data_IF_140053796408
#
_entry.id   IF_140053796408
#
_cell.length_a   1.000
_cell.length_b   1.000
_cell.length_c   1.000
_cell.angle_alpha   90.00
_cell.angle_beta   90.00
_cell.angle_gamma   90.00
#
_symmetry.space_group_name_H-M   'P 1'
#
loop_
_entity.id
_entity.type
_entity.pdbx_description
1 polymer ?
#
# COMPACT_ATOMS: atom_id res chain seq x y z
N UNK A 1 63.67 8.05 -43.93
CA UNK A 1 62.36 8.74 -43.31
C UNK A 1 61.14 7.38 -44.52
N UNK A 2 60.91 6.65 -43.88
CA UNK A 2 60.20 6.66 -42.65
C UNK A 2 58.41 6.66 -43.07
N UNK A 3 58.13 5.99 -43.15
CA UNK A 3 55.92 5.60 -43.99
C UNK A 3 55.89 4.11 -42.93
N UNK A 4 55.73 3.97 -42.52
CA UNK A 4 54.72 2.98 -41.40
C UNK A 4 53.57 2.95 -42.58
N UNK A 5 53.37 1.71 -42.93
CA UNK A 5 51.66 1.14 -43.37
C UNK A 5 51.45 0.19 -41.91
N UNK A 6 50.41 1.03 -41.07
CA UNK A 6 49.83 0.71 -40.42
C UNK A 6 48.39 -0.05 -40.62
N UNK A 7 48.33 -1.40 -40.36
CA UNK A 7 47.24 -2.29 -40.82
C UNK A 7 46.39 -2.27 -39.92
N UNK A 8 45.58 -1.30 -39.54
CA UNK A 8 44.16 -1.23 -38.83
C UNK A 8 42.78 -2.23 -39.42
N UNK A 9 43.22 -3.51 -38.99
CA UNK A 9 41.64 -4.13 -39.02
C UNK A 9 41.19 -3.89 -37.61
N UNK A 10 40.29 -3.23 -38.34
CA UNK A 10 38.80 -3.00 -37.60
C UNK A 10 38.46 -4.31 -37.23
N UNK A 11 37.93 -4.66 -35.58
CA UNK A 11 37.75 -5.90 -35.52
C UNK A 11 35.99 -5.56 -35.87
N UNK A 12 34.93 -6.46 -36.21
CA UNK A 12 33.90 -6.36 -36.48
C UNK A 12 32.76 -6.31 -35.41
N UNK A 13 32.14 -4.92 -35.55
CA UNK A 13 31.34 -5.13 -33.98
C UNK A 13 30.32 -5.83 -34.02
N UNK A 14 30.63 -5.74 -32.56
CA UNK A 14 29.69 -7.02 -31.53
C UNK A 14 28.30 -6.87 -31.96
N UNK A 15 27.61 -7.63 -33.00
CA UNK A 15 25.86 -7.61 -33.33
C UNK A 15 25.15 -8.20 -31.93
N UNK A 16 24.99 -7.16 -30.95
CA UNK A 16 23.70 -7.09 -29.96
C UNK A 16 22.69 -7.77 -30.78
N UNK A 17 22.69 -9.21 -30.77
CA UNK A 17 21.18 -9.07 -31.59
C UNK A 17 20.04 -9.24 -30.15
N UNK A 18 19.41 -7.95 -30.78
CA UNK A 18 18.57 -7.52 -29.73
C UNK A 18 17.12 -8.12 -29.76
N UNK A 19 17.37 -9.11 -28.74
CA UNK A 19 16.38 -10.18 -28.21
C UNK A 19 14.71 -9.11 -28.63
N UNK A 20 14.20 -9.38 -29.96
CA UNK A 20 12.65 -9.28 -29.79
C UNK A 20 11.69 -9.27 -28.88
N UNK A 21 11.20 -8.17 -27.95
CA UNK A 21 10.21 -8.00 -27.50
C UNK A 21 8.94 -9.61 -27.69
N UNK A 22 9.22 -9.80 -26.69
CA UNK A 22 8.12 -10.91 -26.72
C UNK A 22 6.59 -10.20 -26.84
N UNK A 23 5.94 -10.33 -27.65
CA UNK A 23 4.62 -9.36 -27.83
C UNK A 23 3.42 -10.22 -27.24
N UNK A 24 3.35 -9.73 -25.77
CA UNK A 24 2.27 -10.51 -24.71
C UNK A 24 0.85 -10.41 -25.84
N UNK A 25 0.13 -11.41 -25.34
CA UNK A 25 -1.36 -11.46 -26.10
C UNK A 25 -2.27 -10.03 -25.75
N UNK A 26 -2.16 -9.65 -24.32
CA UNK A 26 -2.13 -8.22 -24.06
C UNK A 26 -1.83 -7.17 -24.97
N UNK A 27 -0.64 -6.63 -25.13
CA UNK A 27 0.17 -5.88 -25.97
C UNK A 27 -1.29 -5.51 -27.19
N UNK A 28 -1.04 -6.98 -27.74
CA UNK A 28 -1.99 -6.99 -29.10
C UNK A 28 -3.19 -5.95 -28.79
N UNK A 29 -3.94 -6.85 -27.99
CA UNK A 29 -5.43 -6.06 -27.66
C UNK A 29 -5.38 -5.10 -27.09
N UNK A 30 -4.43 -4.25 -26.41
CA UNK A 30 -4.25 -2.50 -26.08
C UNK A 30 -3.61 -2.19 -27.58
N UNK A 31 -2.77 -2.37 -28.49
CA UNK A 31 -2.52 -2.05 -29.64
C UNK A 31 -3.88 -1.86 -30.74
N UNK A 32 -4.44 -2.91 -30.86
CA UNK A 32 -5.24 -3.51 -31.76
C UNK A 32 -6.83 -2.19 -30.95
N UNK A 33 -7.70 -2.03 -29.69
CA UNK A 33 -8.04 -0.92 -28.85
C UNK A 33 -7.55 0.52 -29.05
N UNK A 34 -6.26 0.80 -29.15
CA UNK A 34 -5.75 2.24 -29.47
C UNK A 34 -5.88 2.53 -30.95
N UNK A 35 -5.61 1.38 -31.87
CA UNK A 35 -5.87 1.76 -33.38
C UNK A 35 -7.04 1.93 -33.80
N UNK A 36 -8.11 0.87 -33.09
CA UNK A 36 -9.99 1.85 -33.47
C UNK A 36 -10.06 2.91 -32.90
N UNK A 37 -9.75 3.56 -31.51
CA UNK A 37 -9.80 4.49 -31.04
C UNK A 37 -9.13 5.78 -32.06
N UNK A 38 -8.33 6.01 -32.63
CA UNK A 38 -7.74 6.55 -33.44
C UNK A 38 -8.60 6.51 -34.53
N UNK A 39 -9.40 5.62 -35.30
CA UNK A 39 -10.16 5.27 -36.85
C UNK A 39 -11.62 6.11 -36.15
N UNK A 40 -12.00 5.86 -34.63
CA UNK A 40 -12.87 6.29 -34.51
C UNK A 40 -12.67 8.12 -34.21
N UNK A 41 -11.54 8.64 -34.00
CA UNK A 41 -11.32 10.01 -33.84
C UNK A 41 -11.55 10.55 -35.28
N UNK A 42 -10.87 10.33 -36.28
CA UNK A 42 -10.42 10.14 -37.89
C UNK A 42 -12.10 10.71 -38.59
N UNK A 43 -12.78 9.36 -37.92
CA UNK A 43 -14.49 9.57 -37.88
C UNK A 43 -15.12 10.39 -37.66
N UNK A 44 -15.10 10.83 -36.68
CA UNK A 44 -15.57 12.15 -36.25
C UNK A 44 -15.24 13.31 -36.69
N UNK A 45 -13.51 13.83 -37.01
CA UNK A 45 -12.81 15.07 -37.66
C UNK A 45 -13.76 14.58 -38.87
N UNK A 46 -14.20 13.55 -39.41
CA UNK A 46 -14.68 13.63 -40.88
C UNK A 46 -16.14 14.54 -40.78
N UNK A 47 -16.97 13.64 -40.30
CA UNK A 47 -18.55 13.89 -40.08
C UNK A 47 -18.26 16.03 -39.40
N UNK A 48 -17.60 15.97 -38.50
CA UNK A 48 -17.46 17.42 -38.26
C UNK A 48 -17.08 18.43 -39.57
N UNK A 49 -15.90 18.08 -40.34
CA UNK A 49 -15.68 18.92 -41.51
C UNK A 49 -17.02 19.15 -42.35
N UNK A 50 -17.80 17.75 -42.99
CA UNK A 50 -19.05 17.52 -43.29
C UNK A 50 -20.51 18.37 -42.89
N UNK A 51 -20.09 18.46 -41.31
CA UNK A 51 -21.52 19.33 -41.26
C UNK A 51 -20.82 20.88 -41.26
N UNK A 52 -19.62 21.07 -40.91
CA UNK A 52 -19.59 22.65 -41.54
C UNK A 52 -19.37 22.94 -42.87
N UNK A 53 -18.88 21.99 -43.83
CA UNK A 53 -19.42 22.01 -45.49
C UNK A 53 -20.93 22.65 -45.79
N UNK A 54 -21.79 21.37 -44.70
CA UNK A 54 -23.21 21.55 -44.87
C UNK A 54 -23.53 23.21 -44.61
N UNK A 55 -23.35 23.39 -43.31
CA UNK A 55 -23.69 24.85 -42.77
C UNK A 55 -22.98 26.21 -43.79
N UNK A 56 -21.81 26.08 -44.31
CA UNK A 56 -21.49 27.14 -45.57
C UNK A 56 -22.93 26.87 -46.70
N UNK A 57 -22.55 25.54 -46.96
CA UNK A 57 -23.69 25.53 -48.41
C UNK A 57 -25.26 26.15 -48.21
N UNK A 58 -25.56 25.58 -46.77
CA UNK A 58 -27.13 26.38 -46.49
C UNK A 58 -27.06 28.28 -46.22
N UNK A 59 -25.83 28.96 -45.68
CA UNK A 59 -25.75 30.10 -45.44
C UNK A 59 -25.35 30.53 -46.94
N UNK A 60 -24.51 29.66 -47.98
CA UNK A 60 -25.04 30.14 -49.68
C UNK A 60 -26.30 30.52 -50.06
N UNK A 61 -26.93 29.03 -50.01
CA UNK A 61 -28.48 29.03 -50.47
C UNK A 61 -29.22 30.25 -50.15
N UNK A 62 -29.13 30.50 -48.79
CA UNK A 62 -29.80 31.11 -48.16
C UNK A 62 -29.84 32.86 -48.96
N UNK A 63 -28.51 32.79 -48.92
CA UNK A 63 -28.42 34.26 -49.34
C UNK A 63 -28.90 34.52 -51.25
N UNK A 64 -28.99 33.54 -51.99
CA UNK A 64 -29.52 33.11 -53.74
C UNK A 64 -30.87 32.61 -53.06
N UNK A 65 -31.88 32.73 -51.97
CA UNK A 65 -32.76 33.03 -52.35
C UNK A 65 -33.66 31.56 -52.20
N UNK A 66 -32.77 30.40 -52.28
CA UNK A 66 -33.16 29.29 -52.49
C UNK A 66 -33.55 28.35 -51.14
N UNK A 67 -34.82 29.13 -50.26
CA UNK A 67 -34.85 28.07 -48.68
C UNK A 67 -35.16 26.94 -49.26
N UNK A 68 -35.93 26.15 -50.03
CA UNK A 68 -35.62 24.67 -49.98
C UNK A 68 -34.68 23.55 -49.56
N UNK A 69 -33.94 24.32 -50.73
CA UNK A 69 -32.43 23.61 -50.75
C UNK A 69 -31.46 23.71 -49.32
N UNK A 70 -31.59 24.95 -48.81
CA UNK A 70 -30.69 25.42 -47.84
C UNK A 70 -31.51 24.22 -45.95
N UNK A 71 -32.88 24.47 -46.56
CA UNK A 71 -33.43 23.63 -45.57
C UNK A 71 -33.07 21.60 -45.51
N UNK A 72 -32.97 21.69 -46.98
CA UNK A 72 -32.30 19.93 -46.96
C UNK A 72 -30.80 20.25 -46.61
N UNK A 73 -30.37 21.04 -46.48
CA UNK A 73 -28.69 21.22 -45.92
C UNK A 73 -28.64 21.20 -44.60
N UNK A 74 -29.82 21.76 -43.63
CA UNK A 74 -29.37 21.93 -42.54
C UNK A 74 -30.04 20.48 -41.50
N UNK A 75 -31.26 20.24 -43.00
CA UNK A 75 -31.48 18.44 -42.40
C UNK A 75 -30.66 17.46 -42.18
N UNK A 76 -29.30 17.37 -43.54
CA UNK A 76 -28.36 17.29 -43.58
C UNK A 76 -27.05 17.00 -42.66
N UNK A 77 -27.10 18.30 -42.05
CA UNK A 77 -26.00 19.00 -41.06
C UNK A 77 -26.29 18.25 -39.63
N UNK A 78 -28.20 18.22 -39.40
CA UNK A 78 -28.61 17.94 -38.04
C UNK A 78 -28.58 16.31 -37.90
N UNK A 79 -28.48 15.55 -39.57
CA UNK A 79 -28.00 14.16 -39.40
C UNK A 79 -26.68 13.64 -39.74
N UNK A 80 -25.63 14.48 -39.77
CA UNK A 80 -24.11 14.41 -39.61
C UNK A 80 -24.24 14.77 -37.65
N UNK A 81 -24.75 15.75 -37.47
CA UNK A 81 -24.38 15.72 -35.90
C UNK A 81 -24.60 14.78 -35.27
N UNK A 82 -26.05 14.17 -35.13
CA UNK A 82 -26.39 12.77 -34.14
C UNK A 82 -25.35 11.64 -34.65
N UNK A 83 -25.02 11.60 -36.17
CA UNK A 83 -23.65 10.42 -36.62
C UNK A 83 -22.67 10.76 -35.25
N UNK A 84 -22.27 12.14 -35.28
CA UNK A 84 -21.29 12.66 -34.24
C UNK A 84 -21.43 11.81 -32.87
N UNK A 85 -22.41 12.40 -32.36
CA UNK A 85 -23.07 11.92 -31.06
C UNK A 85 -22.84 10.37 -31.25
N UNK A 86 -23.13 9.39 -31.56
CA UNK A 86 -23.28 8.33 -31.87
C UNK A 86 -22.00 7.83 -31.73
N UNK A 87 -20.60 8.63 -32.56
CA UNK A 87 -19.43 7.87 -32.95
C UNK A 87 -18.39 8.68 -31.83
N UNK A 88 -19.44 9.45 -30.66
CA UNK A 88 -18.57 9.95 -29.94
C UNK A 88 -18.86 8.89 -28.66
N UNK A 89 -20.04 8.40 -28.38
CA UNK A 89 -20.11 7.26 -27.50
C UNK A 89 -19.86 5.89 -27.45
N UNK A 90 -19.38 5.40 -29.30
CA UNK A 90 -18.58 4.85 -29.21
C UNK A 90 -16.87 5.05 -29.09
N UNK A 91 -16.61 6.12 -29.13
CA UNK A 91 -15.50 6.16 -28.67
C UNK A 91 -15.50 6.56 -27.07
N UNK A 92 -16.15 6.59 -26.17
CA UNK A 92 -16.12 6.83 -24.58
C UNK A 92 -16.08 4.92 -24.25
N UNK A 93 -16.54 4.49 -25.32
CA UNK A 93 -16.80 2.75 -24.70
C UNK A 93 -15.63 2.19 -24.96
N UNK A 94 -14.54 2.56 -26.15
CA UNK A 94 -13.74 2.15 -26.34
C UNK A 94 -12.39 2.66 -25.49
N UNK A 95 -12.22 3.92 -25.05
CA UNK A 95 -11.69 4.24 -23.74
C UNK A 95 -11.64 3.62 -22.50
N UNK A 96 -13.23 3.16 -22.50
CA UNK A 96 -13.25 2.35 -21.36
C UNK A 96 -13.26 1.08 -21.38
N UNK A 97 -12.90 0.50 -22.44
CA UNK A 97 -12.39 -0.90 -22.68
C UNK A 97 -10.94 -0.82 -22.42
N UNK A 98 -10.40 -0.11 -22.77
CA UNK A 98 -8.42 0.11 -23.02
C UNK A 98 -8.41 0.29 -21.60
N UNK A 99 -9.22 1.47 -20.80
CA UNK A 99 -8.96 1.11 -19.23
C UNK A 99 -8.99 0.20 -18.48
N UNK A 100 -9.61 -0.94 -18.83
CA UNK A 100 -10.54 -2.15 -18.21
C UNK A 100 -9.44 -2.96 -18.47
N UNK A 101 -8.55 -3.20 -19.75
CA UNK A 101 -7.40 -3.63 -20.04
C UNK A 101 -6.37 -3.18 -19.79
N UNK A 102 -6.02 -1.87 -19.28
CA UNK A 102 -4.74 -1.81 -18.05
C UNK A 102 -5.33 -1.74 -16.86
N UNK A 103 -6.31 -2.09 -16.43
CA UNK A 103 -6.52 -2.40 -14.85
C UNK A 103 -6.44 -4.43 -14.95
N UNK A 104 -6.46 -4.61 -15.57
CA UNK A 104 -6.48 -5.89 -15.61
C UNK A 104 -5.25 -6.43 -16.04
N UNK A 105 -4.16 -5.78 -16.49
CA UNK A 105 -2.68 -5.75 -16.53
C UNK A 105 -2.02 -6.01 -15.06
N UNK A 106 -2.42 -4.55 -14.35
CA UNK A 106 -2.47 -4.57 -12.84
C UNK A 106 -2.70 -5.20 -11.85
N UNK A 107 -4.12 -5.97 -12.03
CA UNK A 107 -4.29 -7.24 -11.57
C UNK A 107 -3.58 -8.74 -11.52
N UNK A 108 -3.50 -8.50 -12.75
CA UNK A 108 -2.43 -9.83 -12.74
C UNK A 108 -0.89 -9.55 -12.09
N UNK A 109 -0.35 -8.66 -12.26
CA UNK A 109 1.06 -8.35 -11.54
C UNK A 109 0.55 -8.53 -10.20
N UNK A 110 -0.30 -8.27 -9.56
CA UNK A 110 -0.51 -8.05 -8.09
C UNK A 110 -1.05 -9.80 -7.26
N UNK A 111 -1.49 -10.11 -8.70
CA UNK A 111 -2.23 -12.19 -8.60
C UNK A 111 -0.61 -12.58 -8.58
N UNK A 112 0.04 -12.19 -9.83
CA UNK A 112 1.79 -12.83 -9.47
C UNK A 112 2.41 -12.36 -8.42
N UNK A 113 2.41 -11.12 -8.02
CA UNK A 113 3.06 -10.63 -6.76
C UNK A 113 2.38 -11.52 -5.74
N UNK A 114 1.40 -11.99 -5.20
CA UNK A 114 0.71 -12.76 -4.34
C UNK A 114 0.92 -14.59 -4.17
N UNK A 115 1.13 -15.06 -5.61
CA UNK A 115 1.85 -16.35 -5.98
C UNK A 115 3.42 -16.69 -5.69
N UNK A 116 4.22 -15.49 -5.63
CA UNK A 116 5.63 -15.55 -5.48
C UNK A 116 5.61 -15.17 -3.72
N UNK A 117 4.14 -14.54 -2.93
CA UNK A 117 4.67 -14.68 -1.67
C UNK A 117 4.23 -15.90 -0.88
N UNK A 118 3.01 -16.44 -1.47
CA UNK A 118 2.63 -17.35 -1.30
C UNK A 118 4.09 -19.01 -1.21
N UNK A 119 4.78 -18.75 -2.39
CA UNK A 119 5.64 -19.63 -2.93
C UNK A 119 6.89 -19.43 -1.84
N UNK A 120 7.00 -18.05 -1.85
CA UNK A 120 8.33 -17.84 -0.47
C UNK A 120 7.83 -18.11 0.71
N UNK A 121 6.47 -17.98 1.20
CA UNK A 121 5.82 -18.56 2.63
C UNK A 121 5.72 -19.70 2.63
N UNK A 122 5.53 -20.44 1.35
CA UNK A 122 5.62 -22.12 1.66
C UNK A 122 7.02 -22.48 1.51
N UNK A 123 7.82 -22.06 1.46
CA UNK A 123 9.65 -22.39 1.68
C UNK A 123 10.15 -21.86 2.93
N UNK A 124 9.59 -20.59 3.40
CA UNK A 124 9.86 -20.55 4.82
C UNK A 124 9.08 -21.33 5.90
N UNK A 125 8.24 -21.57 6.03
CA UNK A 125 7.17 -23.00 6.38
C UNK A 125 7.71 -24.42 6.30
N UNK A 126 8.22 -25.01 4.57
CA UNK A 126 9.01 -25.71 4.56
C UNK A 126 10.50 -25.79 5.25
N UNK A 127 10.85 -24.63 5.77
CA UNK A 127 12.51 -24.78 6.53
C UNK A 127 11.57 -24.78 7.99
N UNK A 128 11.50 -23.91 8.33
CA UNK A 128 10.43 -23.97 10.11
C UNK A 128 9.98 -25.58 9.96
N UNK A 129 10.17 -26.83 9.14
CA UNK A 129 10.29 -27.85 9.30
C UNK A 129 8.90 -28.26 10.23
N UNK A 130 8.16 -29.51 10.41
CA UNK A 130 7.50 -29.86 11.33
C UNK A 130 8.44 -30.72 12.13
N UNK A 131 9.03 -31.17 11.80
CA UNK A 131 10.37 -31.53 12.89
C UNK A 131 11.17 -30.94 14.25
N UNK A 132 10.75 -29.59 13.29
CA UNK A 132 11.99 -28.83 15.11
C UNK A 132 10.41 -28.34 15.46
N UNK A 133 9.56 -28.18 15.18
CA UNK A 133 8.49 -27.79 16.07
C UNK A 133 7.91 -29.41 16.69
N UNK A 134 8.02 -30.46 16.56
CA UNK A 134 8.08 -31.97 16.79
C UNK A 134 8.74 -31.64 17.91
N UNK A 135 10.26 -31.97 18.00
CA UNK A 135 10.96 -31.80 18.44
C UNK A 135 10.89 -31.01 19.89
N UNK A 136 10.45 -30.05 19.49
CA UNK A 136 10.59 -28.60 20.57
C UNK A 136 9.19 -28.76 21.19
N UNK A 137 7.97 -29.60 20.44
CA UNK A 137 6.89 -30.29 21.59
C UNK A 137 7.06 -30.88 22.23
N UNK A 138 8.06 -32.33 21.49
CA UNK A 138 8.62 -33.30 22.57
C UNK A 138 9.54 -32.99 23.82
N UNK A 139 10.61 -32.21 23.51
CA UNK A 139 10.96 -31.41 24.11
C UNK A 139 10.48 -30.38 25.60
N UNK A 140 9.89 -29.55 25.47
CA UNK A 140 8.58 -29.45 26.49
C UNK A 140 7.82 -30.10 26.71
N UNK A 141 7.22 -31.01 26.35
CA UNK A 141 6.43 -32.26 26.91
C UNK A 141 7.27 -32.77 28.35
N UNK A 142 8.74 -33.31 27.99
CA UNK A 142 9.86 -33.84 28.47
C UNK A 142 9.66 -32.54 29.86
N UNK A 143 10.08 -31.50 29.23
CA UNK A 143 10.33 -30.42 30.43
C UNK A 143 9.23 -30.65 31.48
N UNK A 144 7.48 -30.63 31.03
CA UNK A 144 6.75 -30.18 31.62
C UNK A 144 6.29 -31.14 32.67
N UNK A 145 6.34 -32.52 32.39
CA UNK A 145 6.79 -33.63 32.88
C UNK A 145 7.35 -33.82 33.95
N UNK A 146 9.43 -33.16 33.97
CA UNK A 146 9.88 -33.01 35.08
C UNK A 146 9.91 -32.47 35.47
N UNK A 147 8.98 -31.19 35.71
CA UNK A 147 8.69 -29.89 36.43
C UNK A 147 7.62 -30.32 36.91
N UNK A 148 6.33 -31.39 37.18
CA UNK A 148 5.53 -31.89 37.57
C UNK A 148 6.72 -33.39 38.36
N UNK A 149 7.14 -33.72 38.16
CA UNK A 149 7.80 -34.64 39.33
C UNK A 149 8.94 -34.06 39.76
N UNK A 150 9.34 -32.64 39.86
CA UNK A 150 10.02 -31.91 40.63
C UNK A 150 9.25 -31.37 41.63
N UNK A 151 7.98 -31.10 40.93
CA UNK A 151 7.02 -30.23 42.05
C UNK A 151 6.47 -31.47 43.26
N UNK A 152 6.57 -32.30 42.78
CA UNK A 152 5.74 -33.85 43.47
C UNK A 152 6.49 -33.99 44.06
N UNK A 153 7.93 -34.35 43.85
CA UNK A 153 8.94 -34.37 44.97
C UNK A 153 9.30 -33.19 45.76
N UNK A 154 9.18 -32.28 45.26
CA UNK A 154 9.44 -30.90 46.43
C UNK A 154 7.85 -30.75 47.15
N UNK A 155 6.88 -31.36 46.63
CA UNK A 155 5.69 -31.48 47.71
C UNK A 155 5.52 -32.43 48.37
N UNK A 156 6.02 -33.69 48.38
CA UNK A 156 6.67 -34.69 49.02
C UNK A 156 7.58 -34.62 50.58
N UNK A 157 8.46 -33.76 49.93
CA UNK A 157 9.31 -33.02 50.64
C UNK A 157 9.40 -31.81 51.12
N UNK A 158 7.77 -31.05 50.98
CA UNK A 158 6.95 -30.46 52.18
C UNK A 158 6.59 -31.47 53.35
N UNK A 159 7.55 -31.23 54.59
CA UNK A 159 6.97 -31.32 55.63
C UNK A 159 5.84 -31.13 55.81
N UNK A 160 4.34 -31.95 56.08
CA UNK A 160 3.15 -31.50 56.31
C UNK A 160 3.50 -31.30 57.50
N UNK A 161 3.94 -30.29 57.96
CA UNK A 161 3.57 -29.00 59.07
C UNK A 161 2.20 -28.83 59.26
N UNK A 162 1.83 -29.58 60.42
CA UNK A 162 0.46 -29.73 60.82
C UNK A 162 0.23 -28.49 60.92
N UNK A 163 -0.98 -28.00 60.14
CA UNK A 163 -1.52 -26.68 60.37
C UNK A 163 -1.94 -25.99 61.77
N UNK A 164 -2.74 -27.05 62.37
CA UNK A 164 -2.78 -26.84 63.69
C UNK A 164 -1.43 -26.44 64.91
N UNK A 165 -0.21 -26.95 64.70
CA UNK A 165 0.36 -27.21 65.10
C UNK A 165 1.22 -25.71 65.14
N UNK A 166 1.38 -25.25 63.65
CA UNK A 166 2.27 -23.82 62.97
C UNK A 166 0.98 -23.00 63.70
N UNK A 167 -0.12 -22.79 63.79
CA UNK A 167 -1.22 -21.95 64.07
C UNK A 167 -1.22 -21.77 65.59
N UNK A 168 -0.77 -23.07 66.20
CA UNK A 168 -0.29 -22.74 68.09
C UNK A 168 0.71 -22.19 68.35
N UNK A 169 1.75 -22.18 67.30
CA UNK A 169 2.93 -21.65 67.55
C UNK A 169 3.19 -20.47 67.53
N UNK A 170 2.34 -19.54 66.21
CA UNK A 170 2.25 -18.69 65.76
C UNK A 170 1.28 -17.69 67.04
N UNK A 171 -0.05 -18.03 67.52
CA UNK A 171 -0.74 -17.74 68.41
C UNK A 171 0.48 -17.56 69.74
N UNK A 172 0.99 -18.41 70.19
CA UNK A 172 2.08 -18.05 71.16
C UNK A 172 2.89 -17.28 71.05
N UNK A 173 3.47 -16.85 69.55
CA UNK A 173 4.27 -15.60 69.68
C UNK A 173 3.57 -14.79 69.35
N UNK A 174 2.46 -14.22 68.90
CA UNK A 174 1.60 -13.05 68.84
C UNK A 174 1.31 -12.81 70.15
N UNK A 175 0.66 -13.58 70.95
CA UNK A 175 0.49 -13.03 72.49
C UNK A 175 2.18 -12.80 73.11
N UNK A 176 2.92 -12.96 72.37
CA UNK A 176 4.18 -12.06 73.40
C UNK A 176 4.73 -10.60 72.83
N UNK A 177 3.97 -10.58 71.45
CA UNK A 177 4.36 -9.45 70.61
C UNK A 177 3.38 -8.24 71.24
N UNK A 178 2.44 -8.75 70.90
CA UNK A 178 1.06 -7.64 70.99
C UNK A 178 1.51 -6.75 72.75
N UNK A 179 2.30 -7.70 73.69
CA UNK A 179 2.42 -6.55 74.96
C UNK A 179 3.70 -5.32 74.55
N UNK A 180 4.18 -5.60 73.32
CA UNK A 180 5.28 -4.33 72.72
C UNK A 180 4.47 -3.41 72.21
N UNK A 181 3.40 -3.82 71.39
CA UNK A 181 3.08 -2.69 70.70
C UNK A 181 2.24 -1.70 71.34
N UNK A 182 1.84 -1.22 72.52
CA UNK A 182 1.26 -0.43 73.55
C UNK A 182 1.97 0.92 73.34
N UNK A 183 3.10 0.66 72.95
CA UNK A 183 4.29 2.28 73.34
C UNK A 183 4.25 2.90 71.81
N UNK A 184 3.05 3.05 70.94
CA UNK A 184 3.53 3.93 69.57
C UNK A 184 2.35 4.82 69.70
N UNK A 185 2.26 5.32 70.20
CA UNK A 185 1.84 7.01 69.90
C UNK A 185 2.92 8.18 70.26
N UNK A 186 3.71 8.78 69.20
CA UNK A 186 4.64 9.35 68.95
C UNK A 186 4.83 10.06 67.91
N UNK A 187 3.76 11.57 67.34
CA UNK A 187 3.88 11.97 66.20
C UNK A 187 4.92 12.22 65.82
N UNK A 188 5.80 12.42 64.88
CA UNK A 188 6.78 13.04 64.21
C UNK A 188 6.40 13.77 63.19
N UNK A 189 6.30 15.52 62.96
CA UNK A 189 6.57 16.12 61.96
C UNK A 189 6.75 16.38 60.58
N UNK A 190 5.67 15.91 59.48
CA UNK A 190 5.97 16.17 58.05
C UNK A 190 6.73 17.41 57.31
N UNK A 191 7.83 17.22 56.90
CA UNK A 191 8.23 18.63 56.26
C UNK A 191 8.09 18.19 55.22
N UNK A 192 7.34 19.55 54.24
CA UNK A 192 6.96 19.18 53.10
C UNK A 192 8.40 20.13 52.08
N UNK A 193 8.58 19.15 50.90
CA UNK A 193 9.60 20.03 49.95
C UNK A 193 9.11 20.81 48.74
N UNK A 194 9.75 21.64 48.48
CA UNK A 194 9.48 22.89 47.45
C UNK A 194 9.03 21.65 46.05
N UNK A 195 8.31 22.33 45.02
CA UNK A 195 7.70 22.03 43.81
C UNK A 195 8.16 23.12 43.01
N UNK A 196 9.29 22.79 41.86
CA UNK A 196 9.19 23.58 40.31
C UNK A 196 8.75 24.34 39.96
N UNK A 197 8.90 25.48 39.97
CA UNK A 197 8.33 26.44 38.54
C UNK A 197 9.89 26.98 38.40
N UNK A 198 10.04 26.39 37.01
CA UNK A 198 11.45 27.30 36.26
C UNK A 198 11.38 26.40 34.66
N UNK A 199 9.75 27.12 34.11
CA UNK A 199 10.01 26.68 32.86
C UNK A 199 8.87 28.23 31.54
N UNK A 200 8.25 28.67 32.57
CA UNK A 200 7.72 29.16 31.57
C UNK A 200 7.88 30.69 31.04
N UNK A 201 9.30 31.17 31.45
CA UNK A 201 9.74 32.45 31.31
C UNK A 201 10.63 32.48 29.90
N UNK A 202 11.12 31.51 29.12
CA UNK A 202 11.90 31.45 27.93
C UNK A 202 10.99 31.35 26.85
N UNK A 203 9.87 31.46 26.79
CA UNK A 203 9.38 31.34 25.25
C UNK A 203 8.66 32.75 24.92
N UNK A 204 8.92 33.57 25.63
CA UNK A 204 8.12 35.16 25.32
C UNK A 204 9.20 36.50 25.10
N UNK A 205 10.37 35.73 24.95
CA UNK A 205 11.38 36.96 24.75
C UNK A 205 11.62 36.71 23.15
N UNK A 206 11.98 35.50 22.29
CA UNK A 206 12.29 35.23 20.88
C UNK A 206 11.20 35.62 20.19
N UNK A 207 9.47 35.71 20.60
CA UNK A 207 8.40 36.43 19.61
C UNK A 207 8.83 37.45 19.55
N UNK A 208 9.33 38.44 20.14
CA UNK A 208 8.87 40.04 20.67
C UNK A 208 10.09 40.54 19.56
N UNK A 209 11.11 39.87 19.28
CA UNK A 209 12.59 39.98 18.64
C UNK A 209 12.33 39.91 16.98
N UNK A 210 11.57 39.11 17.00
CA UNK A 210 10.92 38.99 14.89
C UNK A 210 10.02 39.91 14.85
N UNK A 211 9.54 40.56 15.77
CA UNK A 211 8.75 41.30 15.53
C UNK A 211 9.00 42.61 15.29
N UNK A 212 10.17 43.01 16.01
CA UNK A 212 10.74 44.23 15.18
C UNK A 212 11.83 44.52 14.31
N UNK A 213 12.46 43.54 13.69
CA UNK A 213 12.99 43.27 12.55
C UNK A 213 12.44 43.13 11.35
N UNK A 214 10.69 42.81 11.21
CA UNK A 214 10.09 43.86 10.58
C UNK A 214 9.22 44.57 9.86
N UNK A 215 9.62 45.89 10.83
CA UNK A 215 9.03 47.00 10.70
C UNK A 215 9.79 47.99 9.63
#
# INVERSE_FOLDING_TARGET
MGNNGSSTVRPPASQTKRQGAVITSLDRVQLELKLQRDKIMAAIRKYERAAEGEHVRAAELLRNGKRELALYCLKRRKAQMSQITLVTSMLENVERLICTVEFAQIEREVVDALKCGKDELSKLNAILNMDDVLELMDSTADVVEESKQINEILAQQLIVYDESELLSELCSAEGQVSDLTSLKSMVVPVSQLPSEQRVRERATLEDDERVRLAA
#
